data_IF_377289713195
#
_entry.id   IF_377289713195
#
_cell.length_a   1.000
_cell.length_b   1.000
_cell.length_c   1.000
_cell.angle_alpha   90.00
_cell.angle_beta   90.00
_cell.angle_gamma   90.00
#
_symmetry.space_group_name_H-M   'P 1'
#
loop_
_entity.id
_entity.type
_entity.pdbx_description
1 polymer ?
#
# COMPACT_ATOMS: atom_id res chain seq x y z
N UNK A 1 -17.68 18.15 -26.08
CA UNK A 1 -16.13 17.43 -25.80
C UNK A 1 -16.35 15.92 -25.29
N UNK A 2 -15.48 15.27 -25.78
CA UNK A 2 -14.83 13.62 -25.19
C UNK A 2 -14.92 14.01 -23.80
N UNK A 3 -15.36 13.43 -23.13
CA UNK A 3 -14.96 13.05 -21.14
C UNK A 3 -12.88 12.70 -21.31
N UNK A 4 -12.64 13.66 -20.69
CA UNK A 4 -11.33 13.01 -20.19
C UNK A 4 -10.85 11.55 -19.35
N UNK A 5 -10.85 10.67 -19.59
CA UNK A 5 -11.01 9.44 -18.71
C UNK A 5 -9.17 9.17 -18.47
N UNK A 6 -9.17 8.97 -17.23
CA UNK A 6 -7.63 8.27 -17.05
C UNK A 6 -7.32 6.75 -15.87
N UNK A 7 -6.86 6.08 -16.41
CA UNK A 7 -6.87 4.64 -15.81
C UNK A 7 -5.81 4.68 -15.07
N UNK A 8 -5.97 4.27 -13.53
CA UNK A 8 -4.70 4.39 -12.62
C UNK A 8 -4.28 2.93 -12.06
N UNK A 9 -3.56 2.20 -12.00
CA UNK A 9 -3.21 0.83 -11.68
C UNK A 9 -2.37 0.54 -10.86
N UNK A 10 -2.81 0.01 -9.70
CA UNK A 10 -1.35 -0.32 -8.64
C UNK A 10 -1.03 -1.27 -9.16
N UNK A 11 0.97 -1.12 -8.59
CA UNK A 11 1.95 -2.26 -9.06
C UNK A 11 0.98 -4.38 -8.51
N UNK A 12 0.38 -4.23 -7.53
CA UNK A 12 -0.16 -5.36 -7.23
C UNK A 12 -1.37 -5.98 -8.19
N UNK A 13 -1.83 -5.47 -9.69
CA UNK A 13 -2.33 -5.83 -10.38
C UNK A 13 -1.59 -6.63 -11.44
N UNK A 14 -2.37 -7.24 -12.21
CA UNK A 14 -1.62 -8.18 -13.46
C UNK A 14 -0.50 -7.48 -14.61
N UNK A 15 0.08 -7.33 -15.29
CA UNK A 15 0.72 -7.07 -16.01
C UNK A 15 -0.09 -6.31 -17.18
N UNK A 16 -1.23 -6.87 -17.39
CA UNK A 16 -2.33 -6.59 -18.51
C UNK A 16 -2.39 -5.63 -18.24
N UNK A 17 -3.20 -5.36 -16.84
CA UNK A 17 -3.87 -4.38 -16.55
C UNK A 17 -2.83 -3.18 -16.06
N UNK A 18 -1.70 -3.22 -15.71
CA UNK A 18 -0.14 -2.03 -15.68
C UNK A 18 -0.50 -1.59 -17.02
N UNK A 19 -0.36 -2.50 -18.02
CA UNK A 19 -0.06 -1.93 -19.72
C UNK A 19 -1.27 -1.18 -20.13
N UNK A 20 -2.54 -1.10 -19.71
CA UNK A 20 -3.66 -0.31 -19.76
C UNK A 20 -3.48 0.85 -19.59
N UNK A 21 -3.09 1.26 -18.18
CA UNK A 21 -3.35 1.81 -17.33
C UNK A 21 -2.50 3.65 -17.36
N UNK A 22 -2.57 4.55 -17.51
CA UNK A 22 -2.16 5.65 -18.28
C UNK A 22 -1.03 6.25 -17.10
N UNK A 23 -1.00 5.69 -15.42
CA UNK A 23 -0.24 5.58 -14.31
C UNK A 23 -0.26 4.35 -13.87
N UNK A 24 1.41 3.64 -13.67
CA UNK A 24 0.89 2.82 -12.28
C UNK A 24 2.03 3.24 -11.25
N UNK A 25 1.67 3.11 -10.02
CA UNK A 25 2.83 3.10 -8.99
C UNK A 25 1.84 2.43 -7.84
N UNK A 26 2.61 2.98 -6.43
CA UNK A 26 1.96 2.59 -5.20
C UNK A 26 1.11 3.80 -4.76
N UNK A 27 0.48 3.35 -3.79
CA UNK A 27 -0.73 3.81 -3.02
C UNK A 27 0.01 5.26 -3.10
N UNK A 28 0.89 6.52 -2.82
CA UNK A 28 0.95 7.56 -2.60
C UNK A 28 1.55 8.30 -4.18
N UNK A 29 2.09 7.94 -4.73
CA UNK A 29 2.12 7.50 -6.56
C UNK A 29 0.79 7.99 -7.21
N UNK A 30 -0.10 7.16 -6.64
CA UNK A 30 -1.33 7.17 -7.57
C UNK A 30 -2.02 8.00 -6.94
N UNK A 31 -2.05 8.75 -5.64
CA UNK A 31 -2.84 9.71 -4.92
C UNK A 31 -2.61 11.01 -5.06
N UNK A 32 -1.17 11.21 -5.43
CA UNK A 32 -0.50 12.25 -5.99
C UNK A 32 -0.86 12.59 -7.48
N UNK A 33 -0.75 11.83 -8.02
CA UNK A 33 -1.27 11.81 -9.82
C UNK A 33 -3.04 11.95 -10.32
N UNK A 34 -3.28 11.20 -9.17
CA UNK A 34 -5.00 11.50 -8.95
C UNK A 34 -5.26 12.69 -8.40
N UNK A 35 -4.37 13.43 -7.89
CA UNK A 35 -4.93 15.29 -7.07
C UNK A 35 -4.38 15.90 -8.60
N UNK A 36 -3.49 15.46 -9.06
CA UNK A 36 -3.33 16.75 -10.45
C UNK A 36 -4.10 15.76 -11.81
N UNK A 37 -4.53 14.89 -12.01
CA UNK A 37 -5.02 14.35 -13.38
C UNK A 37 -6.06 15.16 -13.91
N UNK A 38 -6.44 16.16 -13.71
CA UNK A 38 -7.94 17.13 -13.77
C UNK A 38 -8.86 16.19 -15.09
N UNK A 39 -9.22 14.77 -14.68
CA UNK A 39 -10.02 14.32 -15.14
C UNK A 39 -11.31 14.25 -14.94
N UNK A 40 -12.16 13.71 -15.93
CA UNK A 40 -13.82 13.87 -15.99
C UNK A 40 -14.28 12.54 -15.23
N UNK A 41 -13.08 11.18 -15.47
CA UNK A 41 -13.72 10.13 -14.85
C UNK A 41 -11.80 9.76 -14.81
N UNK A 42 -11.96 8.95 -13.80
CA UNK A 42 -11.01 8.77 -12.86
C UNK A 42 -11.57 6.84 -13.03
N UNK A 43 -10.73 5.77 -13.76
CA UNK A 43 -10.99 4.34 -13.57
C UNK A 43 -9.68 4.33 -12.73
N UNK A 44 -9.93 3.13 -11.11
CA UNK A 44 -9.17 2.83 -10.28
C UNK A 44 -9.01 1.57 -10.34
N UNK A 45 -7.79 1.20 -11.22
CA UNK A 45 -7.49 -0.65 -11.35
C UNK A 45 -6.61 -0.86 -10.08
N UNK A 46 -7.58 -1.02 -9.00
CA UNK A 46 -7.04 -1.31 -7.32
C UNK A 46 -8.37 -1.87 -6.49
N UNK A 47 -7.95 -1.26 -5.17
CA UNK A 47 -8.67 -1.52 -4.07
C UNK A 47 -9.83 -0.41 -3.81
N UNK A 48 -11.15 -0.23 -3.19
CA UNK A 48 -11.90 0.45 -2.74
C UNK A 48 -11.17 1.26 -2.31
N UNK A 49 -10.44 1.20 -0.92
CA UNK A 49 -10.00 2.90 -0.29
C UNK A 49 -9.25 3.55 -1.06
N UNK A 50 -8.46 2.87 -2.09
CA UNK A 50 -7.47 3.96 -3.20
C UNK A 50 -8.60 4.49 -3.52
N UNK A 51 -9.81 4.07 -5.07
CA UNK A 51 -10.68 4.78 -5.57
C UNK A 51 -11.70 6.31 -4.59
N UNK A 52 -11.87 5.74 -3.13
CA UNK A 52 -12.02 6.84 -2.18
C UNK A 52 -11.38 7.40 -2.26
N UNK A 53 -9.89 7.45 -2.04
CA UNK A 53 -8.99 8.49 -1.81
C UNK A 53 -8.58 9.49 -2.62
N UNK A 54 -8.87 8.65 -4.44
CA UNK A 54 -9.11 9.16 -5.41
C UNK A 54 -10.21 10.44 -5.75
N UNK A 55 -11.29 10.03 -5.14
CA UNK A 55 -12.75 10.46 -4.82
C UNK A 55 -12.38 11.29 -4.22
N UNK A 56 -12.24 11.74 -2.83
CA UNK A 56 -11.60 12.70 -1.63
C UNK A 56 -10.98 13.70 -2.46
N UNK A 57 -10.14 13.43 -3.17
CA UNK A 57 -8.89 14.48 -3.59
C UNK A 57 -9.43 14.96 -4.87
N UNK A 58 -10.55 14.36 -5.71
CA UNK A 58 -11.06 14.69 -7.17
C UNK A 58 -12.66 14.82 -6.96
N UNK A 59 -13.41 15.59 -5.85
CA UNK A 59 -14.66 15.33 -5.73
C UNK A 59 -15.59 15.36 -6.79
N UNK A 60 -15.41 16.32 -8.10
CA UNK A 60 -16.46 16.76 -9.26
C UNK A 60 -15.61 15.87 -10.40
N UNK A 61 -15.05 14.59 -10.31
CA UNK A 61 -14.50 13.50 -11.15
C UNK A 61 -15.67 12.78 -11.08
N UNK A 62 -15.74 11.47 -12.07
CA UNK A 62 -16.60 10.80 -11.71
C UNK A 62 -14.91 9.55 -11.11
N UNK A 63 -15.38 8.76 -10.14
CA UNK A 63 -14.60 8.27 -10.13
C UNK A 63 -15.16 6.50 -9.99
N UNK A 64 -14.27 5.43 -10.91
CA UNK A 64 -14.86 4.35 -10.67
C UNK A 64 -14.40 3.22 -10.23
N UNK A 65 -14.64 2.27 -9.72
CA UNK A 65 -13.95 0.92 -9.26
C UNK A 65 -14.24 0.00 -10.55
N UNK A 66 -13.32 -1.03 -10.92
CA UNK A 66 -13.80 -1.74 -11.67
C UNK A 66 -14.77 -2.92 -11.25
N UNK A 67 -14.58 -3.99 -10.37
CA UNK A 67 -15.08 -4.17 -9.33
C UNK A 67 -15.46 -4.04 -8.26
N UNK A 68 -16.72 -4.66 -7.63
CA UNK A 68 -17.07 -3.97 -6.53
C UNK A 68 -16.84 -5.09 -5.36
N UNK A 69 -16.13 -6.34 -5.29
CA UNK A 69 -14.96 -6.96 -4.83
C UNK A 69 -13.67 -6.54 -4.22
N UNK A 70 -13.30 -5.85 -5.25
CA UNK A 70 -12.34 -5.29 -4.63
C UNK A 70 -11.97 -4.37 -3.72
N UNK A 71 -11.96 -4.95 -2.70
CA UNK A 71 -11.84 -4.10 -0.98
C UNK A 71 -10.43 -4.75 -0.41
N UNK A 72 -10.33 -4.86 0.79
CA UNK A 72 -8.62 -5.06 1.80
C UNK A 72 -9.04 -5.40 3.04
N UNK A 73 -8.44 -6.69 3.15
CA UNK A 73 -8.46 -7.58 4.79
C UNK A 73 -8.42 -6.29 5.29
N UNK A 74 -7.48 -5.36 5.96
CA UNK A 74 -7.37 -3.68 6.52
C UNK A 74 -8.04 -3.51 6.83
N UNK A 75 -9.21 -3.44 5.64
CA UNK A 75 -10.61 -1.94 5.98
C UNK A 75 -11.38 -3.37 6.50
N UNK A 76 -11.73 -4.24 5.92
CA UNK A 76 -12.77 -5.71 6.55
C UNK A 76 -12.42 -5.89 7.53
N UNK A 77 -11.13 -5.84 8.76
CA UNK A 77 -10.88 -6.29 9.63
C UNK A 77 -10.94 -4.88 10.79
N UNK A 78 -11.30 -3.72 9.88
CA UNK A 78 -11.55 -2.49 11.04
C UNK A 78 -13.06 -2.23 11.25
N UNK A 79 -13.43 -2.64 12.22
CA UNK A 79 -14.82 -2.13 12.60
C UNK A 79 -14.64 -0.46 12.66
N UNK A 80 -15.16 0.31 12.21
CA UNK A 80 -15.18 1.53 12.66
C UNK A 80 -15.93 2.30 13.78
N UNK A 81 -16.51 1.50 14.30
CA UNK A 81 -17.60 2.13 15.41
C UNK A 81 -16.83 2.20 17.04
N UNK A 82 -15.63 0.44 16.61
CA UNK A 82 -14.74 -0.04 17.66
C UNK A 82 -13.72 1.12 17.80
N UNK A 83 -13.17 1.61 16.33
CA UNK A 83 -11.88 2.39 15.72
C UNK A 83 -12.20 3.49 16.36
N UNK A 84 -13.88 4.39 16.63
CA UNK A 84 -13.91 5.54 17.31
C UNK A 84 -13.71 5.43 18.92
N UNK A 85 -13.96 4.06 19.48
CA UNK A 85 -14.09 3.95 20.96
C UNK A 85 -12.59 4.17 21.55
N UNK A 86 -11.60 3.59 20.08
CA UNK A 86 -10.22 3.26 21.19
C UNK A 86 -9.38 4.64 20.68
N UNK A 87 -10.17 5.58 19.29
CA UNK A 87 -9.56 7.13 19.47
C UNK A 87 -9.91 7.93 20.32
N UNK A 88 -11.34 7.59 20.73
CA UNK A 88 -11.40 8.54 21.89
C UNK A 88 -10.88 7.97 23.08
N UNK A 89 -10.51 6.69 23.47
CA UNK A 89 -9.74 6.21 24.80
C UNK A 89 -8.25 6.74 24.88
N UNK A 90 -7.64 7.18 23.77
CA UNK A 90 -6.28 7.66 23.21
C UNK A 90 -6.89 9.06 23.35
N UNK A 91 -7.06 10.41 23.61
CA UNK A 91 -7.55 11.14 22.93
C UNK A 91 -6.95 12.35 23.43
N UNK A 92 -5.73 12.10 24.21
CA UNK A 92 -3.97 12.75 24.40
C UNK A 92 -3.18 12.35 22.87
N UNK A 93 -3.44 11.14 22.26
CA UNK A 93 -2.80 10.80 21.03
C UNK A 93 -3.01 11.45 19.80
N UNK A 94 -1.89 11.78 18.70
CA UNK A 94 -2.24 11.81 17.52
C UNK A 94 -2.46 10.25 16.85
N UNK A 95 -3.68 10.44 16.20
CA UNK A 95 -3.87 9.09 15.29
C UNK A 95 -3.37 8.91 14.19
N UNK A 96 -2.02 8.40 13.41
CA UNK A 96 -1.61 7.99 12.64
C UNK A 96 -2.25 6.69 11.60
N UNK A 97 -2.85 7.18 10.81
CA UNK A 97 -3.68 5.73 9.81
C UNK A 97 -3.04 5.72 8.65
N UNK A 98 -2.51 4.33 8.73
CA UNK A 98 -1.81 3.62 7.02
C UNK A 98 -3.33 3.90 6.47
N UNK A 99 -3.16 4.49 4.50
CA UNK A 99 -4.18 4.73 3.64
C UNK A 99 -4.83 3.61 3.14
N UNK A 100 -4.76 2.38 3.94
CA UNK A 100 -5.60 1.38 3.59
C UNK A 100 -6.46 1.31 4.48
N UNK A 101 -7.34 1.71 4.55
CA UNK A 101 -8.45 2.16 5.54
C UNK A 101 -9.59 2.92 4.49
N UNK A 102 -10.69 2.39 5.53
CA UNK A 102 -11.83 3.12 4.78
C UNK A 102 -12.25 5.10 4.81
N UNK A 103 -12.93 5.47 3.91
CA UNK A 103 -12.60 6.86 3.89
C UNK A 103 -13.48 7.32 5.59
N UNK A 104 -14.12 6.40 5.97
CA UNK A 104 -14.82 6.68 7.42
C UNK A 104 -13.73 6.71 8.37
N UNK A 105 -12.79 5.72 8.31
CA UNK A 105 -11.49 5.82 9.31
C UNK A 105 -10.73 6.76 9.23
N UNK A 106 -10.33 7.28 7.86
CA UNK A 106 -9.65 8.36 7.24
C UNK A 106 -10.36 9.61 8.12
N UNK A 107 -11.25 9.78 8.03
CA UNK A 107 -11.99 11.02 8.93
C UNK A 107 -11.67 11.30 10.37
N UNK A 108 -11.40 9.81 10.82
CA UNK A 108 -11.21 9.75 12.55
C UNK A 108 -9.86 10.12 12.78
N UNK A 109 -8.69 9.92 11.74
CA UNK A 109 -7.08 9.92 11.64
C UNK A 109 -7.03 11.49 12.25
N UNK A 110 -5.41 11.79 12.22
CA UNK A 110 -5.16 13.06 12.78
C UNK A 110 -3.91 13.26 11.59
N UNK A 111 -3.12 12.05 10.65
CA UNK A 111 -2.59 12.09 9.91
C UNK A 111 -2.64 10.92 8.86
N UNK A 112 -2.66 10.83 7.86
CA UNK A 112 -2.80 9.54 6.59
C UNK A 112 -0.87 9.61 6.50
N UNK A 113 -0.82 7.93 6.55
CA UNK A 113 0.54 7.49 6.29
C UNK A 113 0.24 6.60 4.64
N UNK A 114 1.82 6.30 4.36
CA UNK A 114 1.77 5.14 3.09
C UNK A 114 2.71 4.98 3.88
N UNK A 115 3.65 3.54 3.02
CA UNK A 115 4.50 3.01 3.77
C UNK A 115 5.96 3.42 3.12
N UNK A 116 5.46 4.30 2.15
CA UNK A 116 6.95 4.74 1.69
C UNK A 116 7.29 6.45 2.74
N UNK A 117 6.51 6.96 3.24
CA UNK A 117 6.30 8.17 3.99
C UNK A 117 6.15 7.68 5.75
N UNK A 118 5.43 6.14 5.75
CA UNK A 118 5.40 6.41 7.46
C UNK A 118 6.45 6.90 8.20
N UNK A 119 7.84 6.24 8.32
CA UNK A 119 8.70 6.48 9.26
C UNK A 119 9.61 7.68 9.18
N UNK A 120 9.11 8.85 8.35
CA UNK A 120 9.40 10.26 8.54
C UNK A 120 8.35 10.87 8.99
N UNK A 121 7.52 10.37 8.78
CA UNK A 121 5.88 11.27 9.67
C UNK A 121 5.67 10.95 11.12
N UNK A 122 6.27 9.53 11.11
CA UNK A 122 6.25 9.40 13.08
C UNK A 122 7.21 10.14 13.56
N UNK A 123 8.58 9.95 12.51
CA UNK A 123 9.61 10.62 13.29
C UNK A 123 9.23 12.18 13.25
N UNK A 124 9.00 12.62 12.81
CA UNK A 124 8.43 14.21 12.58
C UNK A 124 7.30 14.77 13.85
N UNK A 125 6.71 13.87 14.37
CA UNK A 125 5.74 13.87 15.03
C UNK A 125 6.32 13.95 16.21
N UNK A 126 7.13 12.15 16.86
CA UNK A 126 8.12 11.81 17.80
C UNK A 126 8.79 13.38 18.41
N UNK A 127 9.99 13.47 16.81
CA UNK A 127 10.75 14.84 17.18
C UNK A 127 10.13 16.29 17.99
N UNK A 128 8.69 16.22 17.82
CA UNK A 128 7.89 17.52 18.73
C UNK A 128 7.33 17.13 19.27
N UNK A 129 7.34 15.71 20.35
CA UNK A 129 6.62 15.14 21.34
C UNK A 129 5.89 14.76 21.79
N UNK A 130 5.11 14.49 20.47
CA UNK A 130 3.83 13.76 20.22
C UNK A 130 3.66 12.33 20.55
N UNK A 131 2.45 12.12 21.37
CA UNK A 131 2.12 10.67 21.74
C UNK A 131 1.50 10.61 20.35
N UNK A 132 2.21 9.21 19.69
CA UNK A 132 1.27 8.01 18.57
C UNK A 132 0.60 7.28 18.90
N UNK A 133 -0.71 7.32 18.11
CA UNK A 133 -1.36 5.92 17.79
C UNK A 133 -1.14 5.58 16.39
N UNK A 134 -1.08 4.06 16.25
CA UNK A 134 -1.60 3.73 15.01
C UNK A 134 -2.78 2.26 14.72
N UNK A 135 -3.01 2.64 13.38
CA UNK A 135 -3.81 2.14 12.75
C UNK A 135 -3.59 1.93 11.15
N UNK A 136 -4.63 1.09 10.41
CA UNK A 136 -4.97 -0.64 11.14
C UNK A 136 -4.08 -1.42 10.73
N UNK A 137 -2.46 -1.40 10.45
CA UNK A 137 -1.55 -2.49 10.14
C UNK A 137 -0.83 -2.60 11.29
N UNK A 138 -1.32 -3.60 12.53
CA UNK A 138 -0.24 -4.17 13.92
C UNK A 138 1.38 -5.01 12.92
N UNK A 139 1.25 -4.98 11.96
CA UNK A 139 2.40 -5.66 11.45
C UNK A 139 3.19 -4.36 11.32
N UNK A 140 3.07 -3.46 10.50
CA UNK A 140 4.02 -2.01 10.29
C UNK A 140 4.14 -1.50 11.39
N UNK A 141 2.84 -1.10 12.44
CA UNK A 141 2.83 -0.40 13.45
C UNK A 141 4.09 -1.40 14.56
N UNK A 142 4.03 -2.35 14.39
CA UNK A 142 5.32 -3.20 15.36
C UNK A 142 6.46 -3.20 14.53
N UNK A 143 6.95 -2.85 13.79
CA UNK A 143 8.27 -2.50 12.94
C UNK A 143 8.95 -1.62 13.71
N UNK A 144 7.87 -0.49 12.85
CA UNK A 144 8.21 0.88 13.63
C UNK A 144 8.36 1.14 15.54
N UNK A 145 7.49 0.25 15.60
CA UNK A 145 8.07 0.33 17.24
C UNK A 145 8.93 -0.65 17.75
N UNK A 146 9.83 -1.58 17.18
CA UNK A 146 11.00 -2.24 16.73
C UNK A 146 12.05 -1.34 16.88
N UNK A 147 11.99 -0.64 15.45
CA UNK A 147 12.96 -0.07 14.74
C UNK A 147 13.56 0.95 15.18
N UNK A 148 12.97 1.72 15.54
CA UNK A 148 12.97 3.57 16.10
C UNK A 148 12.64 3.43 17.36
N UNK A 149 12.57 2.21 18.33
CA UNK A 149 12.00 2.33 20.00
C UNK A 149 11.05 2.99 20.52
N UNK A 150 10.04 2.91 19.42
CA UNK A 150 8.73 3.38 19.98
C UNK A 150 7.91 2.73 20.45
N UNK A 151 6.88 3.30 21.46
CA UNK A 151 5.41 2.57 21.73
C UNK A 151 4.33 2.77 21.88
N UNK A 152 3.79 2.91 20.32
CA UNK A 152 3.15 3.43 19.90
C UNK A 152 1.72 1.94 20.31
N UNK A 153 0.49 2.35 20.96
CA UNK A 153 -0.38 1.38 20.84
C UNK A 153 -0.67 1.42 19.77
N UNK A 154 -1.24 -0.12 19.34
CA UNK A 154 -1.49 -0.33 18.04
C UNK A 154 -2.40 -1.00 17.64
N UNK A 155 -3.51 -0.99 16.59
CA UNK A 155 -4.59 -1.79 16.23
C UNK A 155 -4.74 -2.72 15.64
N UNK A 156 -5.64 -3.53 15.38
CA UNK A 156 -4.92 -5.25 15.38
C UNK A 156 -5.19 -5.45 13.98
N UNK A 157 -5.65 -5.16 12.96
CA UNK A 157 -5.83 -5.81 11.47
C UNK A 157 -4.91 -6.18 11.36
N UNK A 158 -4.55 -6.81 9.95
CA UNK A 158 -3.10 -7.23 9.29
C UNK A 158 -3.58 -7.63 7.63
N UNK A 159 -2.45 -7.23 7.08
CA UNK A 159 -2.74 -7.82 5.29
C UNK A 159 -2.61 -8.99 5.51
N UNK A 160 -3.71 -9.82 4.67
CA UNK A 160 -3.92 -11.42 4.78
C UNK A 160 -2.80 -11.61 3.81
N UNK A 161 -2.09 -10.90 2.74
CA UNK A 161 -1.40 -11.34 1.61
C UNK A 161 0.22 -11.16 2.49
N UNK A 162 0.65 -10.02 3.70
CA UNK A 162 1.88 -10.11 3.59
C UNK A 162 1.81 -10.53 5.29
N UNK A 163 0.79 -10.76 6.35
CA UNK A 163 0.94 -11.72 7.27
C UNK A 163 1.30 -13.25 6.90
N UNK A 164 0.84 -13.72 5.69
CA UNK A 164 1.56 -15.46 5.45
C UNK A 164 3.06 -15.48 4.96
N UNK A 165 4.07 -14.63 5.05
CA UNK A 165 5.22 -15.10 5.35
C UNK A 165 5.75 -15.05 6.70
N UNK A 166 6.66 -16.13 6.67
CA UNK A 166 7.06 -16.66 7.93
C UNK A 166 8.83 -17.19 7.67
N UNK A 167 9.51 -17.09 9.05
CA UNK A 167 11.00 -17.53 9.52
C UNK A 167 11.40 -19.19 8.29
N UNK A 168 10.04 -20.23 8.60
CA UNK A 168 9.99 -21.40 8.58
C UNK A 168 10.35 -21.70 6.65
N UNK A 169 8.87 -20.50 6.18
CA UNK A 169 9.35 -20.77 4.87
C UNK A 169 10.75 -19.92 4.07
N UNK A 170 10.67 -19.07 4.47
CA UNK A 170 12.38 -18.35 4.51
C UNK A 170 13.38 -19.38 4.60
N UNK A 171 13.87 -20.11 5.45
CA UNK A 171 14.84 -20.73 5.89
C UNK A 171 14.63 -21.80 4.70
N UNK A 172 13.71 -22.31 4.47
CA UNK A 172 13.32 -23.37 3.67
C UNK A 172 13.83 -22.63 2.29
N UNK A 173 13.58 -21.84 1.57
CA UNK A 173 13.70 -21.12 0.05
C UNK A 173 15.27 -20.67 0.50
N UNK A 174 16.21 -20.29 1.36
CA UNK A 174 17.79 -20.40 1.43
C UNK A 174 17.82 -21.57 1.41
N UNK A 175 17.23 -22.82 2.47
CA UNK A 175 18.17 -23.68 2.23
C UNK A 175 18.09 -24.48 0.85
N UNK A 176 17.27 -24.27 0.01
CA UNK A 176 16.90 -24.80 -1.01
C UNK A 176 17.67 -24.21 -2.35
N UNK A 177 18.55 -22.98 -2.04
CA UNK A 177 19.48 -22.14 -2.82
C UNK A 177 21.09 -22.63 -2.73
N UNK A 178 21.13 -23.18 -1.55
CA UNK A 178 22.49 -23.83 -0.73
C UNK A 178 23.51 -22.40 -0.95
N UNK A 179 24.66 -22.64 -1.01
CA UNK A 179 25.78 -21.21 -1.00
C UNK A 179 25.57 -20.20 -2.03
N UNK A 180 24.55 -20.26 -2.32
CA UNK A 180 24.54 -18.95 -3.62
C UNK A 180 23.62 -17.97 -2.66
N UNK A 181 24.92 -16.87 -2.95
CA UNK A 181 24.16 -15.49 -1.97
C UNK A 181 22.55 -15.14 -2.00
N UNK A 182 22.24 -14.69 -1.54
CA UNK A 182 20.80 -14.02 -0.87
C UNK A 182 20.96 -12.76 -0.55
N UNK A 183 19.34 -12.11 -0.75
CA UNK A 183 19.28 -11.15 -0.33
C UNK A 183 17.35 -10.98 0.35
N UNK A 184 17.34 -10.53 0.85
CA UNK A 184 15.18 -10.23 1.37
C UNK A 184 14.94 -8.65 1.40
N UNK A 185 14.14 -8.87 0.94
CA UNK A 185 13.62 -7.13 0.59
C UNK A 185 12.04 -7.47 1.21
N UNK A 186 11.50 -6.37 1.63
CA UNK A 186 10.44 -6.71 2.53
C UNK A 186 9.41 -5.34 2.28
N UNK A 187 8.28 -5.42 2.38
CA UNK A 187 7.05 -5.03 2.61
C UNK A 187 6.43 -4.54 4.43
N UNK A 188 6.71 -3.16 4.69
CA UNK A 188 6.39 -3.19 6.15
C UNK A 188 5.28 -4.03 7.18
N UNK A 189 4.54 -4.44 6.29
CA UNK A 189 3.03 -4.78 6.42
C UNK A 189 3.51 -6.38 6.53
N UNK A 190 4.84 -7.27 6.93
CA UNK A 190 4.94 -8.35 6.68
C UNK A 190 5.54 -8.21 8.59
N UNK A 191 4.98 -9.88 8.94
CA UNK A 191 5.61 -9.88 10.01
C UNK A 191 6.85 -9.67 10.52
N UNK A 192 7.06 -8.92 11.97
CA UNK A 192 8.23 -9.04 12.11
C UNK A 192 9.51 -9.51 11.99
N UNK A 193 9.65 -11.11 12.74
CA UNK A 193 10.50 -11.58 12.84
C UNK A 193 11.04 -11.82 10.92
N UNK A 194 10.29 -11.86 9.78
CA UNK A 194 10.70 -11.93 8.63
C UNK A 194 10.78 -10.22 8.41
N UNK A 195 10.66 -9.06 8.85
CA UNK A 195 11.35 -7.62 8.87
C UNK A 195 12.85 -7.99 9.16
N UNK A 196 12.99 -8.38 10.17
CA UNK A 196 14.05 -8.51 10.92
C UNK A 196 15.37 -9.00 10.34
N UNK A 197 14.76 -10.23 8.96
CA UNK A 197 15.73 -10.65 8.30
C UNK A 197 15.89 -9.99 7.06
N UNK A 198 15.35 -8.89 6.92
CA UNK A 198 15.61 -7.96 5.72
C UNK A 198 16.78 -7.47 5.65
N UNK A 199 17.06 -7.53 4.12
CA UNK A 199 18.18 -6.62 3.99
C UNK A 199 17.67 -5.42 3.74
N UNK A 200 16.39 -4.78 3.30
CA UNK A 200 15.62 -3.54 2.64
C UNK A 200 14.51 -4.10 3.11
N UNK A 201 13.98 -3.23 4.38
CA UNK A 201 12.46 -2.80 4.26
C UNK A 201 12.09 -1.22 3.87
N UNK A 202 10.90 -1.81 2.59
CA UNK A 202 10.31 0.02 2.44
C UNK A 202 9.09 -0.56 1.59
N UNK A 203 8.50 0.68 0.89
CA UNK A 203 7.59 0.68 -0.14
C UNK A 203 7.83 -0.50 -1.05
N UNK A 204 6.29 -0.61 -1.77
CA UNK A 204 6.55 -0.99 -2.93
C UNK A 204 7.51 -0.65 -4.37
N UNK A 205 7.45 0.91 -4.26
CA UNK A 205 8.36 1.72 -5.16
C UNK A 205 10.07 1.70 -4.54
N UNK A 206 9.79 1.76 -2.56
CA UNK A 206 11.23 1.94 -2.65
C UNK A 206 11.72 0.32 -3.05
N UNK A 207 11.53 -0.74 -3.10
CA UNK A 207 11.86 -2.24 -3.48
C UNK A 207 12.13 -2.06 -4.32
N UNK A 208 11.77 -1.69 -5.54
CA UNK A 208 11.50 -1.42 -7.01
C UNK A 208 12.73 -0.95 -7.09
N UNK A 209 13.18 0.46 -6.57
CA UNK A 209 14.12 1.48 -6.65
C UNK A 209 15.40 0.64 -6.03
N UNK A 210 15.48 -0.08 -4.95
CA UNK A 210 16.37 -0.95 -4.33
C UNK A 210 16.73 -2.04 -5.65
N UNK A 211 15.87 -2.97 -5.92
CA UNK A 211 16.46 -3.66 -7.51
C UNK A 211 17.43 -2.81 -8.35
N UNK A 212 16.44 -1.47 -8.67
CA UNK A 212 16.97 -0.70 -9.57
C UNK A 212 18.80 -0.32 -9.80
N UNK A 213 18.84 0.36 -8.51
CA UNK A 213 20.13 0.71 -7.96
C UNK A 213 21.44 -0.25 -7.25
N UNK A 214 20.46 -1.70 -7.47
CA UNK A 214 21.68 -2.92 -6.74
C UNK A 214 22.75 -2.98 -7.61
N UNK A 215 23.59 -3.10 -7.65
CA UNK A 215 25.10 -3.55 -8.27
C UNK A 215 25.05 -4.72 -8.68
N UNK A 216 25.71 -4.66 -9.72
CA UNK A 216 25.56 -6.04 -10.72
C UNK A 216 26.32 -7.25 -10.35
N UNK A 217 27.35 -6.47 -9.63
CA UNK A 217 28.77 -7.82 -8.69
C UNK A 217 27.93 -8.70 -7.63
N UNK A 218 27.01 -9.00 -7.46
CA UNK A 218 26.26 -9.64 -6.57
C UNK A 218 25.56 -11.07 -7.11
N UNK A 219 26.10 -11.96 -7.72
CA UNK A 219 25.78 -13.31 -8.34
C UNK A 219 24.73 -14.00 -7.16
N UNK A 220 23.59 -13.41 -6.92
CA UNK A 220 22.92 -13.82 -5.79
C UNK A 220 21.03 -14.06 -6.17
N UNK A 221 20.48 -14.52 -5.49
CA UNK A 221 19.04 -14.24 -5.36
C UNK A 221 18.15 -13.43 -4.56
N UNK A 222 17.36 -12.47 -5.03
CA UNK A 222 16.84 -11.38 -4.40
C UNK A 222 15.37 -11.98 -4.05
N UNK A 223 15.08 -12.66 -2.93
CA UNK A 223 13.64 -13.06 -2.47
C UNK A 223 12.83 -11.30 -2.02
N UNK A 224 11.20 -11.82 -2.54
CA UNK A 224 11.00 -10.20 -2.66
C UNK A 224 9.65 -10.85 -1.77
N UNK A 225 9.49 -10.04 -0.25
CA UNK A 225 8.69 -10.64 0.50
C UNK A 225 7.01 -9.26 0.56
N UNK A 226 6.94 -9.37 -0.63
CA UNK A 226 5.01 -8.77 -0.76
C UNK A 226 5.00 -9.58 -2.26
N UNK A 227 3.54 -8.44 -2.23
CA UNK A 227 2.46 -9.38 -3.49
C UNK A 227 3.31 -9.40 -4.65
N UNK A 228 3.14 -10.84 -5.39
CA UNK A 228 3.89 -10.57 -6.67
C UNK A 228 3.70 -9.77 -7.61
N UNK A 229 2.87 -8.97 -7.65
CA UNK A 229 2.84 -8.16 -9.42
C UNK A 229 3.85 -7.01 -9.31
N UNK A 230 4.38 -6.76 -8.36
CA UNK A 230 5.39 -5.77 -8.61
C UNK A 230 6.73 -7.08 -9.38
N UNK A 231 6.85 -8.36 -9.01
CA UNK A 231 8.41 -9.07 -9.58
C UNK A 231 7.96 -8.40 -11.01
N UNK A 232 6.99 -8.09 -11.92
CA UNK A 232 6.64 -7.73 -12.85
C UNK A 232 7.74 -6.50 -13.62
N UNK A 233 7.85 -5.69 -13.13
CA UNK A 233 8.37 -4.37 -12.96
C UNK A 233 9.59 -4.24 -12.23
N UNK A 234 9.98 -5.14 -10.96
CA UNK A 234 11.02 -5.55 -11.30
C UNK A 234 11.97 -6.50 -12.13
N UNK A 235 11.58 -7.38 -12.73
CA UNK A 235 11.87 -7.86 -13.43
C UNK A 235 11.92 -7.87 -15.12
N UNK A 236 11.57 -6.44 -15.60
CA UNK A 236 11.51 -5.54 -16.62
C UNK A 236 12.16 -4.67 -16.16
N UNK A 237 12.50 -4.18 -15.21
CA UNK A 237 14.08 -2.91 -14.97
C UNK A 237 15.18 -3.80 -14.82
N UNK A 238 15.20 -4.61 -14.14
CA UNK A 238 16.41 -5.97 -14.00
C UNK A 238 16.17 -7.05 -14.10
N UNK A 239 16.41 -7.36 -15.53
CA UNK A 239 16.00 -8.24 -16.47
C UNK A 239 16.87 -9.77 -15.94
N UNK A 240 18.64 -9.00 -15.74
CA UNK A 240 19.69 -9.68 -15.21
C UNK A 240 19.79 -9.93 -14.14
N UNK A 241 19.07 -9.93 -13.29
CA UNK A 241 19.00 -10.47 -11.82
C UNK A 241 17.79 -11.46 -11.77
N UNK A 242 18.60 -12.16 -10.58
CA UNK A 242 17.76 -13.56 -10.32
C UNK A 242 16.52 -13.41 -9.14
N UNK A 243 15.60 -12.49 -9.58
CA UNK A 243 14.34 -11.79 -8.55
C UNK A 243 13.31 -13.30 -8.60
N UNK A 244 13.27 -13.49 -7.14
CA UNK A 244 12.19 -14.28 -6.59
C UNK A 244 10.96 -13.72 -5.57
N UNK A 245 10.26 -14.53 -5.45
CA UNK A 245 9.06 -14.04 -5.33
C UNK A 245 9.84 -15.02 -3.31
N UNK A 246 9.76 -14.45 -2.10
CA UNK A 246 9.73 -14.55 -1.06
C UNK A 246 8.69 -15.91 -0.92
N UNK A 247 9.17 -17.05 -0.59
CA UNK A 247 7.86 -18.28 -0.41
C UNK A 247 7.10 -17.75 1.31
N UNK A 248 6.18 -18.36 1.20
CA UNK A 248 4.87 -18.37 2.18
C UNK A 248 4.95 -19.73 2.56
N UNK A 249 4.66 -21.00 2.27
CA UNK A 249 5.38 -22.38 1.74
C UNK A 249 6.24 -22.88 1.41
N UNK A 250 6.54 -24.35 2.04
CA UNK A 250 7.08 -25.21 1.29
C UNK A 250 6.51 -25.41 0.11
N UNK A 251 7.48 -24.53 -1.27
CA UNK A 251 6.60 -25.18 -2.56
C UNK A 251 6.12 -24.30 -3.10
N UNK A 252 5.42 -23.09 -1.93
CA UNK A 252 4.28 -22.08 -2.60
C UNK A 252 5.11 -20.89 -2.40
N UNK A 253 5.25 -20.15 -4.03
CA UNK A 253 5.78 -18.73 -4.58
C UNK A 253 5.11 -18.26 -5.18
N UNK A 254 3.63 -18.10 -4.95
CA UNK A 254 2.57 -17.44 -5.27
C UNK A 254 1.85 -16.84 -4.54
N UNK A 255 2.00 -15.39 -3.95
CA UNK A 255 1.59 -14.77 -2.99
C UNK A 255 0.46 -13.17 -3.42
N UNK A 256 -0.42 -13.30 -4.14
CA UNK A 256 -1.54 -12.77 -4.61
C UNK A 256 -2.60 -12.00 -4.25
N UNK A 257 -2.78 -10.97 -3.60
CA UNK A 257 -3.77 -9.86 -3.35
C UNK A 257 -4.83 -10.33 -4.17
N UNK A 258 -6.05 -10.97 -3.69
CA UNK A 258 -7.42 -11.44 -4.05
C UNK A 258 -8.30 -10.48 -4.64
N UNK A 259 -8.14 -9.70 -4.10
CA UNK A 259 -8.93 -8.19 -4.40
C UNK A 259 -8.57 -7.18 -5.60
N UNK A 260 -6.83 -7.52 -4.89
CA UNK A 260 -6.39 -6.71 -6.57
C UNK A 260 -6.42 -7.58 -7.91
N UNK A 261 -6.74 -8.99 -8.25
CA UNK A 261 -6.98 -9.44 -9.06
C UNK A 261 -8.05 -9.96 -9.25
N UNK A 262 -9.13 -8.86 -8.89
CA UNK A 262 -10.45 -8.75 -9.60
C UNK A 262 -10.51 -7.52 -10.43
N UNK A 263 -9.67 -6.86 -10.57
CA UNK A 263 -9.25 -5.70 -11.88
C UNK A 263 -9.04 -6.52 -12.89
N UNK A 264 -10.07 -7.59 -13.54
CA UNK A 264 -9.98 -8.12 -14.63
C UNK A 264 -9.77 -7.15 -16.28
N UNK A 265 -9.41 -7.49 -17.13
CA UNK A 265 -8.94 -7.05 -18.71
C UNK A 265 -10.51 -6.26 -19.05
N UNK A 266 -11.56 -6.89 -18.88
CA UNK A 266 -13.34 -6.94 -19.15
C UNK A 266 -13.40 -5.87 -17.68
N UNK A 267 -13.22 -6.08 -17.03
CA UNK A 267 -14.28 -5.33 -15.70
C UNK A 267 -13.20 -3.62 -16.39
N UNK A 268 -11.92 -3.30 -15.96
CA UNK A 268 -11.36 -2.36 -16.51
C UNK A 268 -11.68 -1.60 -18.17
N UNK A 269 -12.38 -2.61 -18.89
CA UNK A 269 -12.79 -2.17 -19.90
C UNK A 269 -13.90 -1.52 -19.90
N UNK A 270 -14.74 -2.06 -19.01
CA UNK A 270 -16.30 -1.88 -18.94
C UNK A 270 -15.91 -0.39 -18.31
N UNK A 271 -15.19 -0.42 -17.02
CA UNK A 271 -15.23 0.63 -16.30
C UNK A 271 -14.85 2.05 -16.78
N UNK A 272 -13.90 1.85 -18.40
CA UNK A 272 -13.71 2.78 -19.01
C UNK A 272 -14.85 2.89 -20.26
N UNK A 273 -15.50 2.31 -20.06
CA UNK A 273 -17.13 2.83 -20.50
C UNK A 273 -18.06 3.81 -19.54
N UNK A 274 -17.56 3.60 -18.88
CA UNK A 274 -18.73 3.82 -17.46
C UNK A 274 -19.06 3.37 -17.07
N UNK A 275 -18.83 2.29 -16.98
CA UNK A 275 -19.97 1.12 -16.10
C UNK A 275 -18.84 0.35 -14.99
N UNK A 276 -19.33 0.39 -13.67
CA UNK A 276 -18.57 -0.20 -12.70
C UNK A 276 -19.29 0.07 -11.69
N UNK A 277 -18.77 0.06 -10.60
CA UNK A 277 -18.79 0.67 -8.96
C UNK A 277 -18.59 2.32 -8.78
N UNK A 278 -19.32 2.89 -8.92
CA UNK A 278 -19.18 4.32 -9.14
C UNK A 278 -18.89 4.57 -7.39
N UNK A 279 -18.33 5.78 -7.22
CA UNK A 279 -17.66 6.11 -5.56
C UNK A 279 -18.50 7.43 -5.47
N UNK A 280 -19.70 7.31 -5.29
CA UNK A 280 -21.02 8.51 -4.83
C UNK A 280 -21.20 8.25 -3.38
N UNK A 281 -21.20 7.62 -2.80
CA UNK A 281 -21.90 7.19 -1.46
C UNK A 281 -20.70 7.81 -0.39
N UNK A 282 -19.89 8.62 -0.83
CA UNK A 282 -19.06 9.19 -0.05
C UNK A 282 -19.93 10.83 0.09
N UNK A 283 -20.38 11.28 2.04
CA UNK A 283 -21.08 12.76 2.03
C UNK A 283 -19.94 13.51 1.76
N UNK A 284 -20.53 14.79 1.43
CA UNK A 284 -19.58 16.06 1.29
C UNK A 284 -18.73 16.43 2.50
N UNK A 285 -19.70 15.72 4.15
CA UNK A 285 -18.48 15.99 5.49
C UNK A 285 -18.04 15.11 5.32
N UNK A 286 -17.80 13.70 5.44
CA UNK A 286 -16.86 12.72 5.13
C UNK A 286 -15.71 12.74 4.36
N UNK A 287 -16.21 13.69 3.18
CA UNK A 287 -15.00 13.89 2.38
C UNK A 287 -14.24 15.07 2.48
N UNK A 288 -14.60 15.62 2.94
CA UNK A 288 -13.60 17.14 4.00
C UNK A 288 -12.87 16.47 5.13
N UNK A 289 -13.39 16.25 6.14
CA UNK A 289 -12.98 14.93 7.10
C UNK A 289 -11.95 14.55 6.99
N UNK A 290 -11.90 13.73 5.75
CA UNK A 290 -10.73 12.33 5.37
C UNK A 290 -9.94 13.67 4.35
N UNK A 291 -10.16 14.48 3.99
CA UNK A 291 -9.20 15.22 3.23
C UNK A 291 -8.05 15.85 4.12
N UNK A 292 -8.40 16.39 5.08
CA UNK A 292 -7.65 17.39 5.88
C UNK A 292 -5.84 16.57 6.08
N UNK A 293 -6.26 15.04 6.80
CA UNK A 293 -4.92 14.09 7.14
C UNK A 293 -4.42 13.22 6.08
N UNK A 294 -4.64 13.45 4.60
CA UNK A 294 -4.96 13.27 3.52
C UNK A 294 -3.71 13.69 2.94
N UNK A 295 -4.33 15.40 2.55
CA UNK A 295 -3.59 16.73 2.29
C UNK A 295 -2.34 16.76 3.62
N UNK A 296 -2.56 16.60 4.38
CA UNK A 296 -1.10 16.72 5.84
C UNK A 296 0.05 16.01 5.00
N UNK A 297 0.18 14.33 4.91
CA UNK A 297 0.69 13.83 4.43
C UNK A 297 0.91 14.21 2.99
N UNK A 298 0.44 14.29 2.46
CA UNK A 298 0.74 14.50 0.49
C UNK A 298 1.57 16.45 0.70
N UNK A 299 1.38 17.39 1.39
CA UNK A 299 2.43 18.50 1.52
C UNK A 299 3.42 18.01 2.02
N UNK A 300 3.45 17.16 3.33
CA UNK A 300 4.23 16.54 4.02
C UNK A 300 5.51 15.79 3.07
N UNK A 301 4.77 15.05 2.20
CA UNK A 301 5.89 13.85 1.22
C UNK A 301 6.60 15.13 0.23
N UNK A 302 5.48 16.04 -0.09
CA UNK A 302 6.03 17.38 -1.13
C UNK A 302 7.15 18.24 -0.32
N UNK A 303 7.24 18.62 0.12
CA UNK A 303 8.16 19.15 1.31
C UNK A 303 9.72 18.34 1.24
N UNK A 304 9.40 17.26 1.97
CA UNK A 304 10.79 16.17 1.83
C UNK A 304 11.10 15.28 0.56
N UNK A 305 10.90 15.56 -0.39
CA UNK A 305 10.69 14.84 -1.59
C UNK A 305 10.28 13.64 -1.77
N UNK A 306 9.81 12.75 -1.01
CA UNK A 306 9.49 11.40 -0.62
C UNK A 306 9.02 11.25 -2.20
#
# INVERSE_FOLDING_TARGET
MAKKVVTLAHYYTTPEIQQMADKVGDSLELSLYARDAQADIIVFAGVRFMAETAKILNPNAEVILPDRGSTCSLVEQTNVSELRKWREAHADYVHVSYINSSAEHKALSDWIVTSRNVDDIIKHLYDQGQKVIFSPDRNMGAYLNWEYGYNMPLWSAVCEVHDKFNEEALNAGFAAIGDTPHYLIAHPESPLPVLKRADYVGSTSGMLNWVKSYAKEANGVIFVATEDGILYNMKLARPDLDIRQAPIYAGCQCNQCPYMKLNTIEAVKRAQAGEGVKIDYLTPQMMDAARLPIERMLEFSKRYSL
#
